data_IF_795188115364
#
_entry.id   IF_795188115364
#
_cell.length_a   1.000
_cell.length_b   1.000
_cell.length_c   1.000
_cell.angle_alpha   90.00
_cell.angle_beta   90.00
_cell.angle_gamma   90.00
#
_symmetry.space_group_name_H-M   'P 1'
#
loop_
_entity.id
_entity.type
_entity.pdbx_description
1 polymer ?
#
# COMPACT_ATOMS: atom_id res chain seq x y z
N UNK A 1 -31.12 -12.38 18.29
CA UNK A 1 -31.49 -13.59 17.49
C UNK A 1 -30.65 -14.42 16.08
N UNK A 2 -29.12 -13.39 15.89
CA UNK A 2 -28.46 -13.75 14.60
C UNK A 2 -27.67 -15.16 14.84
N UNK A 3 -27.61 -15.83 15.36
CA UNK A 3 -25.92 -16.47 15.92
C UNK A 3 -26.34 -17.94 15.36
N UNK A 4 -27.84 -18.25 14.79
CA UNK A 4 -28.31 -19.50 14.05
C UNK A 4 -27.71 -19.65 12.23
N UNK A 5 -27.70 -19.16 12.16
CA UNK A 5 -27.07 -18.84 10.26
C UNK A 5 -25.88 -19.26 10.32
N UNK A 6 -24.66 -19.40 10.92
CA UNK A 6 -23.50 -20.10 10.85
C UNK A 6 -23.33 -21.78 10.53
N UNK A 7 -24.42 -22.41 11.33
CA UNK A 7 -24.43 -23.50 11.60
C UNK A 7 -25.02 -24.44 9.85
N UNK A 8 -25.71 -23.81 9.24
CA UNK A 8 -26.66 -24.28 8.36
C UNK A 8 -25.71 -24.38 6.72
N UNK A 9 -25.22 -23.17 6.71
CA UNK A 9 -24.69 -22.72 5.61
C UNK A 9 -23.36 -24.18 4.80
N UNK A 10 -22.60 -24.83 6.09
CA UNK A 10 -21.16 -25.75 5.63
C UNK A 10 -21.80 -27.31 5.69
N UNK A 11 -23.05 -27.70 5.05
CA UNK A 11 -23.35 -28.69 4.84
C UNK A 11 -23.49 -28.88 3.56
N UNK A 12 -24.04 -27.57 2.65
CA UNK A 12 -24.41 -27.81 1.49
C UNK A 12 -23.46 -28.22 0.47
N UNK A 13 -21.89 -28.17 0.40
CA UNK A 13 -21.11 -27.74 -0.53
C UNK A 13 -20.65 -29.14 -1.12
N UNK A 14 -21.32 -30.71 -0.95
CA UNK A 14 -20.86 -31.59 -1.56
C UNK A 14 -21.45 -32.05 -2.81
N UNK A 15 -22.04 -31.52 -3.56
CA UNK A 15 -22.62 -31.40 -4.49
C UNK A 15 -22.62 -30.29 -5.70
N UNK A 16 -21.13 -30.24 -6.82
CA UNK A 16 -21.17 -29.82 -8.03
C UNK A 16 -21.41 -28.64 -8.43
N UNK A 17 -19.98 -27.67 -8.63
CA UNK A 17 -20.40 -27.25 -9.76
C UNK A 17 -21.35 -25.67 -9.98
N UNK A 18 -19.97 -24.85 -9.40
CA UNK A 18 -20.24 -23.38 -10.50
C UNK A 18 -19.51 -22.46 -9.76
N UNK A 19 -18.18 -21.78 -9.14
CA UNK A 19 -18.01 -20.70 -9.59
C UNK A 19 -16.27 -20.41 -9.96
N UNK A 20 -16.46 -20.30 -11.35
CA UNK A 20 -15.07 -20.06 -12.05
C UNK A 20 -15.22 -18.65 -10.98
N UNK A 21 -14.06 -18.33 -10.08
CA UNK A 21 -13.71 -17.34 -9.31
C UNK A 21 -12.43 -16.96 -10.10
N UNK A 22 -12.62 -16.74 -11.47
CA UNK A 22 -11.43 -15.84 -12.20
C UNK A 22 -11.41 -14.40 -11.34
N UNK A 23 -10.64 -14.66 -9.85
CA UNK A 23 -10.19 -13.55 -9.40
C UNK A 23 -8.86 -12.80 -10.37
N UNK A 24 -10.21 -12.49 -11.25
CA UNK A 24 -9.24 -11.26 -11.98
C UNK A 24 -9.34 -10.19 -11.07
N UNK A 25 -8.75 -10.37 -10.20
CA UNK A 25 -7.87 -8.94 -9.11
C UNK A 25 -6.77 -8.05 -10.01
N UNK A 26 -7.73 -7.80 -10.83
CA UNK A 26 -7.19 -6.27 -10.93
C UNK A 26 -7.08 -5.48 -9.98
N UNK A 27 -6.02 -5.71 -8.79
CA UNK A 27 -5.52 -5.12 -7.95
C UNK A 27 -5.05 -3.88 -8.04
N UNK A 28 -6.44 -2.60 -8.10
CA UNK A 28 -6.49 -1.67 -7.26
C UNK A 28 -5.51 -1.38 -6.53
N UNK A 29 -4.00 -1.26 -7.33
CA UNK A 29 -3.17 -0.55 -6.78
C UNK A 29 -3.29 0.47 -5.98
N UNK A 30 -3.80 0.67 -4.58
CA UNK A 30 -3.91 1.89 -3.89
C UNK A 30 -2.69 2.97 -4.64
N UNK A 31 -3.08 3.94 -5.30
CA UNK A 31 -2.11 4.29 -5.70
C UNK A 31 -1.00 5.13 -4.26
N UNK A 32 -0.01 4.66 -4.32
CA UNK A 32 1.04 4.95 -2.98
C UNK A 32 0.99 6.47 -2.62
N UNK A 33 -0.07 6.65 -1.72
CA UNK A 33 -0.07 8.34 -1.26
C UNK A 33 1.37 8.82 -1.28
N UNK A 34 1.64 9.91 -2.06
CA UNK A 34 3.13 10.79 -1.85
C UNK A 34 2.88 11.23 -1.04
N UNK A 35 3.76 10.58 -0.13
CA UNK A 35 4.97 11.63 0.89
C UNK A 35 5.48 13.21 0.55
N UNK A 36 4.99 13.78 1.14
CA UNK A 36 5.65 15.17 0.70
C UNK A 36 6.16 15.61 1.74
N UNK A 37 7.71 16.18 1.57
CA UNK A 37 8.22 16.59 2.90
C UNK A 37 8.04 18.53 2.34
N UNK A 38 7.87 19.10 2.69
CA UNK A 38 8.30 20.75 2.33
C UNK A 38 9.59 20.95 2.60
N UNK A 39 10.43 20.24 3.53
CA UNK A 39 11.83 20.68 3.52
C UNK A 39 12.17 19.89 3.77
N UNK A 40 14.11 19.61 4.20
CA UNK A 40 14.63 18.89 4.81
C UNK A 40 14.80 18.60 6.39
N UNK A 41 14.06 19.69 6.46
CA UNK A 41 14.23 19.70 8.21
C UNK A 41 12.59 18.58 9.36
N UNK A 42 11.92 18.63 8.07
CA UNK A 42 10.69 17.96 8.26
C UNK A 42 10.74 16.63 8.02
N UNK A 43 11.40 16.21 6.74
CA UNK A 43 12.04 15.02 6.85
C UNK A 43 12.95 14.49 7.71
N UNK A 44 13.62 15.19 8.17
CA UNK A 44 14.51 14.73 9.38
C UNK A 44 13.46 14.24 10.86
N UNK A 45 12.89 15.45 11.23
CA UNK A 45 11.81 15.60 11.97
C UNK A 45 10.73 14.00 11.92
N UNK A 46 10.68 13.61 10.59
CA UNK A 46 9.96 12.15 10.69
C UNK A 46 10.92 11.41 10.98
N UNK A 47 12.35 11.68 10.94
CA UNK A 47 13.17 10.64 11.05
C UNK A 47 13.65 9.49 9.84
N UNK A 48 13.29 10.10 8.61
CA UNK A 48 13.13 9.40 7.04
C UNK A 48 14.77 9.21 6.58
N UNK A 49 15.42 10.19 6.67
CA UNK A 49 16.60 11.07 6.09
C UNK A 49 17.61 9.57 6.54
N UNK A 50 18.43 9.76 5.23
CA UNK A 50 18.45 9.70 3.91
C UNK A 50 17.18 9.32 3.23
N UNK A 51 16.48 10.29 2.42
CA UNK A 51 15.54 9.47 1.52
C UNK A 51 16.58 9.25 0.28
N UNK A 52 16.05 8.06 -0.48
CA UNK A 52 16.86 7.20 -1.26
C UNK A 52 15.67 7.31 -2.28
N UNK A 53 16.05 7.62 -3.90
CA UNK A 53 15.47 7.81 -5.17
C UNK A 53 14.25 6.23 -4.87
N UNK A 54 13.17 6.49 -5.43
CA UNK A 54 12.08 5.29 -5.44
C UNK A 54 11.06 5.01 -4.26
N UNK A 55 11.77 6.18 -3.07
CA UNK A 55 11.21 5.96 -1.39
C UNK A 55 10.11 7.11 -1.85
N UNK A 56 9.16 6.58 -0.72
CA UNK A 56 8.11 7.67 -0.46
C UNK A 56 8.55 8.88 0.39
N UNK A 57 8.49 9.68 -0.16
CA UNK A 57 9.18 11.16 0.03
C UNK A 57 9.97 11.55 -0.82
N UNK A 58 10.78 11.12 -1.08
CA UNK A 58 11.68 11.49 -2.45
C UNK A 58 11.35 12.40 -3.39
N UNK A 59 11.96 13.53 -3.70
CA UNK A 59 11.82 14.69 -4.55
C UNK A 59 13.41 15.35 -4.96
N UNK A 60 12.94 15.73 -6.09
CA UNK A 60 14.17 16.70 -6.99
C UNK A 60 14.38 17.93 -6.05
N UNK A 61 13.28 18.40 -5.45
CA UNK A 61 13.85 19.73 -4.54
C UNK A 61 13.72 19.59 -3.25
N UNK A 62 14.30 18.05 -2.58
CA UNK A 62 14.46 18.10 -1.62
C UNK A 62 16.67 17.56 -1.66
N UNK A 63 16.72 16.85 -3.33
CA UNK A 63 17.74 16.27 -3.62
C UNK A 63 18.49 17.59 -4.48
N UNK A 64 19.76 18.51 -3.49
CA UNK A 64 20.06 19.59 -3.95
C UNK A 64 21.17 19.20 -5.25
N UNK A 65 21.84 17.99 -4.98
CA UNK A 65 23.04 17.68 -5.75
C UNK A 65 22.75 16.53 -7.01
N UNK A 66 21.46 16.42 -7.40
CA UNK A 66 20.55 14.85 -7.70
C UNK A 66 21.73 13.74 -7.88
N UNK A 67 22.00 13.18 -6.28
CA UNK A 67 22.87 11.87 -6.76
C UNK A 67 21.87 10.95 -6.79
N UNK A 68 20.66 11.51 -6.24
CA UNK A 68 19.44 10.03 -5.83
C UNK A 68 19.31 10.14 -3.92
N UNK A 69 19.98 10.89 -3.52
CA UNK A 69 20.23 11.00 -2.25
C UNK A 69 19.22 12.02 -1.30
N UNK A 70 18.07 12.37 -1.32
CA UNK A 70 17.99 13.22 -0.61
C UNK A 70 17.87 13.74 0.51
N UNK A 71 18.61 15.08 1.45
CA UNK A 71 18.44 15.36 2.75
C UNK A 71 19.40 14.36 3.54
N UNK A 72 20.85 14.70 2.25
CA UNK A 72 22.42 14.03 3.37
C UNK A 72 22.47 14.92 3.94
#
# INVERSE_FOLDING_TARGET
>A
MFKKVSTLFVVAALLGGTVAINHSLAAAKKAPKKVVYKNCTEARKAGVTPIYKGQPGYSLKLDRDKDGIACE
#
